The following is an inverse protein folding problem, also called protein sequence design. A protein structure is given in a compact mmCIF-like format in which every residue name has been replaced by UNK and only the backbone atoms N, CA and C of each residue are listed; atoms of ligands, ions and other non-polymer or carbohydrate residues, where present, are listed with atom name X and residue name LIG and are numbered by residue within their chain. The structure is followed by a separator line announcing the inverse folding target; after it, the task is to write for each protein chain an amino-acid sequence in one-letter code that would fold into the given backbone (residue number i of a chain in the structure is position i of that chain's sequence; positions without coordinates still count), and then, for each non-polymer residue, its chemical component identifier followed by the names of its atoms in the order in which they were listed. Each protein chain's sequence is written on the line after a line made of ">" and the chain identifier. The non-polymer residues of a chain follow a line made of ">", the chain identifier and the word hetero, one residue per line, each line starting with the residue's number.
data_IF_744478928697
#
_entry.id   IF_744478928697
#
_cell.length_a   1.000
_cell.length_b   1.000
_cell.length_c   1.000
_cell.angle_alpha   90.00
_cell.angle_beta   90.00
_cell.angle_gamma   90.00
#
_symmetry.space_group_name_H-M   'P 1'
#
loop_
_entity.id
_entity.type
_entity.pdbx_description
1 polymer ?
#
# COMPACT_ATOMS: atom_id res chain seq x y z
N UNK A 1 -33.78 -33.43 28.75
CA UNK A 1 -32.11 -32.43 28.21
C UNK A 1 -33.03 -31.31 29.94
N UNK A 2 -31.71 -31.74 30.83
CA UNK A 2 -32.05 -30.18 32.16
C UNK A 2 -32.04 -29.27 32.00
N UNK A 3 -33.48 -27.94 33.15
CA UNK A 3 -33.21 -26.61 32.49
C UNK A 3 -31.40 -26.12 32.37
N UNK A 4 -30.30 -26.98 33.36
CA UNK A 4 -29.09 -26.29 33.28
C UNK A 4 -28.52 -26.68 32.23
N UNK A 5 -29.01 -27.63 31.80
CA UNK A 5 -28.49 -27.75 30.38
C UNK A 5 -28.67 -26.79 28.67
N UNK A 6 -29.92 -26.68 28.77
CA UNK A 6 -30.86 -25.33 28.11
C UNK A 6 -29.95 -24.54 28.45
N UNK A 7 -29.59 -23.77 29.42
CA UNK A 7 -28.99 -22.36 30.01
C UNK A 7 -27.19 -22.37 29.77
N UNK A 8 -27.24 -23.52 29.78
CA UNK A 8 -25.19 -23.69 29.82
C UNK A 8 -25.19 -23.64 28.12
N UNK A 9 -26.63 -24.01 27.32
CA UNK A 9 -26.10 -24.37 26.14
C UNK A 9 -26.13 -22.29 25.21
N UNK A 10 -27.56 -22.34 25.94
CA UNK A 10 -28.18 -20.69 25.38
C UNK A 10 -26.56 -19.84 25.90
N UNK A 11 -26.00 -20.06 26.67
CA UNK A 11 -24.90 -18.89 27.10
C UNK A 11 -23.47 -19.02 26.12
N UNK A 12 -23.04 -20.42 25.61
CA UNK A 12 -22.57 -20.42 24.79
C UNK A 12 -22.75 -20.20 23.31
N UNK A 13 -24.25 -20.60 23.17
CA UNK A 13 -24.35 -19.60 21.59
C UNK A 13 -23.74 -18.10 21.80
N UNK A 14 -24.66 -17.48 22.89
CA UNK A 14 -24.68 -15.79 22.69
C UNK A 14 -22.82 -15.52 22.85
N UNK A 15 -21.94 -16.46 23.07
CA UNK A 15 -20.91 -15.94 23.65
C UNK A 15 -19.79 -16.43 22.02
N UNK A 16 -20.45 -17.16 21.43
CA UNK A 16 -20.18 -17.38 20.31
C UNK A 16 -20.68 -16.33 19.16
N UNK A 17 -21.76 -16.11 19.14
CA UNK A 17 -22.44 -14.53 18.06
C UNK A 17 -21.38 -13.51 18.95
N UNK A 18 -21.67 -13.32 20.47
CA UNK A 18 -20.58 -12.15 20.66
C UNK A 18 -19.02 -12.11 20.11
N UNK A 19 -18.24 -13.04 20.32
CA UNK A 19 -16.78 -13.59 19.58
C UNK A 19 -17.20 -13.53 17.93
N UNK A 20 -17.87 -13.87 17.56
CA UNK A 20 -18.30 -13.39 15.96
C UNK A 20 -18.00 -12.00 15.62
N UNK A 21 -18.89 -11.42 16.03
CA UNK A 21 -18.97 -9.88 16.07
C UNK A 21 -18.21 -8.97 16.52
N UNK A 22 -17.70 -9.50 17.39
CA UNK A 22 -16.30 -8.72 18.20
C UNK A 22 -15.21 -8.95 16.83
N UNK A 23 -15.12 -9.90 16.41
CA UNK A 23 -14.32 -10.36 15.56
C UNK A 23 -14.05 -9.94 13.88
N UNK A 24 -15.54 -9.46 13.67
CA UNK A 24 -15.84 -8.73 12.11
C UNK A 24 -15.72 -7.85 12.91
N UNK A 25 -16.21 -6.70 13.49
CA UNK A 25 -15.53 -5.70 14.09
C UNK A 25 -13.89 -5.29 13.89
N UNK A 26 -13.54 -6.12 14.48
CA UNK A 26 -11.71 -6.11 14.56
C UNK A 26 -11.10 -5.84 13.71
N UNK A 27 -11.49 -6.78 12.28
CA UNK A 27 -11.46 -6.89 11.25
C UNK A 27 -11.43 -6.23 10.36
N UNK A 28 -12.83 -5.09 10.51
CA UNK A 28 -12.69 -4.17 9.85
C UNK A 28 -11.87 -2.96 10.27
N UNK A 29 -12.14 -2.55 11.62
CA UNK A 29 -11.17 -1.42 12.19
C UNK A 29 -9.69 -2.05 11.68
N UNK A 30 -9.02 -3.04 11.89
CA UNK A 30 -7.99 -3.23 10.99
C UNK A 30 -8.03 -2.96 9.42
N UNK A 31 -8.54 -3.38 9.13
CA UNK A 31 -9.05 -3.22 7.11
C UNK A 31 -9.02 -1.81 6.63
N UNK A 32 -9.58 -1.25 8.03
CA UNK A 32 -9.97 0.60 7.63
C UNK A 32 -9.00 1.15 7.74
N UNK A 33 -8.52 0.72 8.66
CA UNK A 33 -6.76 1.43 9.55
C UNK A 33 -5.76 1.44 8.67
N UNK A 34 -5.52 -0.02 7.94
CA UNK A 34 -4.79 -0.52 6.79
C UNK A 34 -5.04 0.68 6.13
N UNK A 35 -6.45 0.82 5.16
CA UNK A 35 -6.42 1.64 4.32
C UNK A 35 -6.12 2.88 4.59
N UNK A 36 -6.64 3.54 5.47
CA UNK A 36 -6.57 5.19 5.97
C UNK A 36 -5.11 5.21 6.31
N UNK A 37 -4.25 4.49 6.54
CA UNK A 37 -2.70 4.35 7.09
C UNK A 37 -2.10 4.13 5.82
N UNK A 38 -2.30 4.05 4.95
CA UNK A 38 -1.31 3.15 4.01
C UNK A 38 -0.28 5.02 2.75
N UNK A 39 0.74 4.53 3.74
CA UNK A 39 2.21 5.34 3.13
C UNK A 39 2.87 4.71 1.69
N UNK A 40 2.74 5.67 0.94
CA UNK A 40 3.33 5.33 -0.30
C UNK A 40 4.37 6.38 -0.75
N UNK A 41 5.86 5.15 -1.36
CA UNK A 41 7.09 6.04 -1.20
C UNK A 41 6.95 5.91 -2.99
N UNK A 42 7.27 7.32 -3.72
CA UNK A 42 7.16 7.70 -4.72
C UNK A 42 9.24 8.01 -5.18
N UNK A 43 9.79 7.12 -5.94
CA UNK A 43 11.17 7.57 -6.33
C UNK A 43 11.04 8.08 -7.70
N UNK A 44 11.48 9.22 -8.37
CA UNK A 44 11.22 10.05 -9.31
C UNK A 44 11.78 11.19 -9.36
N UNK A 45 12.30 11.23 -10.74
CA UNK A 45 13.35 12.51 -10.92
C UNK A 45 12.90 12.94 -11.42
N UNK A 46 11.39 13.16 -12.22
CA UNK A 46 10.79 13.54 -12.83
C UNK A 46 9.65 14.76 -12.04
N UNK A 47 10.16 15.98 -12.26
CA UNK A 47 9.34 16.43 -11.31
C UNK A 47 7.58 16.35 -11.61
N UNK A 48 7.50 16.73 -12.69
CA UNK A 48 6.08 16.56 -13.50
C UNK A 48 5.58 15.23 -13.27
N UNK A 49 5.89 14.32 -13.36
CA UNK A 49 5.29 12.61 -13.22
C UNK A 49 5.56 13.11 -12.19
N UNK A 50 5.98 12.84 -11.18
CA UNK A 50 6.17 13.42 -9.17
C UNK A 50 4.56 13.76 -8.85
N UNK A 51 4.97 15.23 -9.49
CA UNK A 51 3.57 15.69 -9.12
C UNK A 51 2.12 15.23 -9.78
N UNK A 52 2.35 14.90 -10.81
CA UNK A 52 0.84 13.82 -11.62
C UNK A 52 0.70 12.86 -10.77
N UNK A 53 1.50 11.80 -10.02
CA UNK A 53 1.57 10.55 -9.31
C UNK A 53 0.78 11.01 -8.16
N UNK A 54 1.90 11.90 -7.55
CA UNK A 54 1.16 12.65 -5.78
C UNK A 54 0.20 12.84 -5.79
N UNK A 55 -0.69 13.62 -6.72
CA UNK A 55 -1.90 14.40 -7.18
C UNK A 55 -2.84 13.23 -6.81
N UNK A 56 -2.84 12.36 -7.89
CA UNK A 56 -3.65 11.72 -8.18
C UNK A 56 -3.98 10.13 -6.91
N UNK A 57 -2.84 9.84 -6.37
CA UNK A 57 -2.68 8.89 -5.28
C UNK A 57 -3.14 9.85 -4.12
N UNK A 58 -3.19 10.95 -3.60
CA UNK A 58 -3.60 11.87 -2.69
C UNK A 58 -4.90 12.08 -2.90
N UNK A 59 -5.32 12.40 -3.65
CA UNK A 59 -6.87 12.36 -4.19
C UNK A 59 -7.73 10.82 -4.16
N UNK A 60 -6.75 9.98 -4.36
CA UNK A 60 -7.51 8.67 -3.83
C UNK A 60 -7.23 8.22 -1.98
N UNK A 61 -6.78 9.15 -1.59
CA UNK A 61 -6.93 8.98 0.48
C UNK A 61 -5.46 8.58 0.48
N UNK A 62 -4.48 8.52 -0.34
CA UNK A 62 -3.52 7.43 0.64
C UNK A 62 -1.84 8.74 0.34
N UNK A 63 -1.62 8.33 1.68
CA UNK A 63 -0.12 9.49 2.17
C UNK A 63 1.00 9.11 1.34
N UNK A 64 1.49 10.19 0.65
CA UNK A 64 2.76 9.80 -0.40
C UNK A 64 4.36 11.04 0.46
N UNK A 65 5.10 10.19 0.24
CA UNK A 65 6.15 10.56 0.30
C UNK A 65 6.94 10.09 -0.96
N UNK A 66 7.18 11.30 -1.30
CA UNK A 66 8.35 11.49 -2.66
C UNK A 66 9.52 12.00 -2.72
N UNK A 67 10.40 11.39 -3.32
CA UNK A 67 11.98 12.04 -3.39
C UNK A 67 12.42 11.56 -5.16
N UNK A 68 13.41 12.50 -5.15
CA UNK A 68 13.78 12.49 -6.63
C UNK A 68 15.05 11.66 -6.84
N UNK A 69 15.95 11.33 -5.70
CA UNK A 69 16.54 10.90 -5.99
C UNK A 69 17.11 9.22 -5.04
N UNK A 70 17.45 8.36 -6.07
CA UNK A 70 17.58 7.16 -5.74
C UNK A 70 18.02 6.77 -4.32
N UNK A 71 19.11 7.20 -3.96
CA UNK A 71 19.53 6.86 -2.45
C UNK A 71 18.63 7.43 -1.40
N UNK A 72 18.50 8.43 -1.11
CA UNK A 72 17.24 8.93 -0.65
C UNK A 72 16.08 8.26 -1.02
N UNK A 73 15.40 7.80 -1.66
CA UNK A 73 14.18 6.56 -1.81
C UNK A 73 15.15 5.39 -1.15
N UNK A 74 15.92 5.00 -1.31
CA UNK A 74 16.72 3.71 -1.07
C UNK A 74 16.03 3.83 0.46
N UNK A 75 17.25 5.00 0.74
CA UNK A 75 17.31 5.54 2.26
C UNK A 75 16.07 5.04 3.66
N UNK A 76 14.99 5.73 2.65
CA UNK A 76 13.48 5.86 3.16
C UNK A 76 12.82 4.26 3.02
N UNK A 77 12.82 3.78 2.34
CA UNK A 77 12.42 2.51 1.88
C UNK A 77 13.06 1.69 3.00
N UNK A 78 14.14 1.90 3.54
CA UNK A 78 15.24 0.62 4.02
C UNK A 78 14.31 0.82 5.54
N UNK A 79 14.24 2.18 6.18
CA UNK A 79 14.58 2.78 7.46
C UNK A 79 12.81 2.74 7.95
N UNK A 80 11.76 2.62 6.78
CA UNK A 80 10.87 3.33 7.24
C UNK A 80 9.58 2.25 6.48
N UNK A 81 8.46 2.20 7.06
CA UNK A 81 7.38 1.03 6.67
C UNK A 81 6.43 1.83 5.33
N UNK A 82 6.51 0.99 4.26
CA UNK A 82 5.52 1.56 3.11
C UNK A 82 4.82 0.23 2.95
N UNK A 83 3.39 0.57 2.38
CA UNK A 83 3.00 -0.59 1.94
C UNK A 83 2.86 -0.54 0.52
N UNK A 84 3.32 0.52 -0.20
CA UNK A 84 3.97 0.74 -1.69
C UNK A 84 4.97 1.60 -1.83
N UNK A 85 6.28 0.62 -2.74
CA UNK A 85 6.76 1.73 -3.64
C UNK A 85 7.26 1.73 -4.71
N UNK A 86 6.97 2.84 -5.35
CA UNK A 86 6.62 3.22 -6.61
C UNK A 86 8.26 3.86 -7.08
N UNK A 87 8.72 3.05 -7.91
CA UNK A 87 10.27 3.20 -8.50
C UNK A 87 10.28 3.51 -10.07
N UNK A 88 11.00 4.73 -10.45
CA UNK A 88 11.76 4.88 -11.56
C UNK A 88 12.82 4.33 -11.82
N UNK A 89 12.80 3.20 -12.97
CA UNK A 89 14.17 2.43 -13.24
C UNK A 89 15.16 3.50 -13.50
N UNK A 90 14.78 4.50 -14.47
CA UNK A 90 15.72 5.40 -15.28
C UNK A 90 16.22 6.52 -14.38
N UNK A 91 16.52 6.64 -13.00
CA UNK A 91 16.88 6.96 -12.25
C UNK A 91 18.41 7.66 -12.99
N UNK A 92 18.52 9.20 -12.97
CA UNK A 92 19.52 9.29 -12.97
C UNK A 92 21.08 9.46 -12.05
N UNK A 93 22.48 8.19 -11.85
CA UNK A 93 22.95 8.51 -11.39
C UNK A 93 23.08 7.25 -10.41
N UNK A 94 21.85 6.42 -10.24
CA UNK A 94 21.67 5.05 -9.45
C UNK A 94 21.09 4.25 -10.57
N UNK A 95 21.52 3.23 -10.25
CA UNK A 95 20.89 2.02 -11.02
C UNK A 95 19.49 1.46 -10.34
N UNK A 96 18.21 1.74 -10.62
CA UNK A 96 17.03 1.32 -10.24
C UNK A 96 16.93 -0.49 -10.19
N UNK A 97 17.57 -1.10 -10.96
CA UNK A 97 17.68 -2.45 -10.96
C UNK A 97 18.49 -2.46 -9.49
N UNK A 98 19.95 -2.50 -9.05
CA UNK A 98 20.04 -2.34 -7.86
C UNK A 98 18.75 -2.08 -6.48
N UNK A 99 18.13 -0.81 -6.88
CA UNK A 99 17.57 -1.10 -5.65
C UNK A 99 16.72 -1.58 -5.62
N UNK A 100 15.94 -1.86 -7.00
CA UNK A 100 15.12 -2.99 -6.83
C UNK A 100 15.77 -4.41 -6.16
N UNK A 101 16.78 -4.63 -6.48
CA UNK A 101 17.07 -5.87 -6.21
C UNK A 101 17.63 -6.00 -4.44
N UNK A 102 17.74 -4.88 -3.86
CA UNK A 102 18.40 -4.23 -2.78
C UNK A 102 17.08 -4.82 -1.79
N UNK A 103 15.84 -3.61 -2.27
CA UNK A 103 14.50 -3.70 -1.52
C UNK A 103 13.80 -5.33 -1.73
N UNK A 104 14.11 -6.06 -2.14
CA UNK A 104 13.56 -7.18 -2.58
C UNK A 104 14.20 -8.35 -1.41
N UNK A 105 15.28 -7.82 -0.78
CA UNK A 105 16.17 -9.03 -0.28
C UNK A 105 16.22 -8.21 0.84
N UNK A 106 15.62 -7.23 1.39
CA UNK A 106 15.42 -6.74 2.34
C UNK A 106 14.34 -6.42 3.33
N UNK A 107 13.17 -6.64 2.36
CA UNK A 107 11.56 -6.13 2.93
C UNK A 107 10.89 -6.98 2.28
N UNK A 108 9.38 -7.28 2.32
CA UNK A 108 8.58 -7.61 1.76
C UNK A 108 7.72 -6.72 1.39
N UNK A 109 7.61 -5.11 1.47
CA UNK A 109 6.87 -4.58 0.76
C UNK A 109 6.76 -4.99 -0.67
N UNK A 110 5.32 -4.38 -1.35
CA UNK A 110 5.15 -4.61 -2.68
C UNK A 110 5.81 -3.22 -3.44
N UNK A 111 6.77 -3.83 -4.03
CA UNK A 111 7.36 -2.96 -5.07
C UNK A 111 6.40 -2.75 -6.62
N UNK A 112 6.51 -1.44 -7.08
CA UNK A 112 5.91 -1.33 -8.71
C UNK A 112 7.08 -0.38 -9.45
N UNK A 113 7.33 -1.05 -10.16
CA UNK A 113 8.28 0.00 -10.89
C UNK A 113 7.53 0.08 -12.31
N UNK A 114 7.96 1.77 -12.44
CA UNK A 114 7.40 2.66 -13.66
C UNK A 114 8.71 2.06 -14.88
N UNK A 115 8.17 2.03 -16.12
CA UNK A 115 8.58 1.89 -16.97
C UNK A 115 7.89 2.82 -17.92
N UNK A 116 8.79 3.78 -18.44
CA UNK A 116 8.41 5.31 -19.37
C UNK A 116 7.26 4.63 -20.53
N UNK A 117 6.95 3.45 -20.76
CA UNK A 117 5.86 2.99 -21.95
C UNK A 117 4.46 3.61 -21.02
N UNK A 118 4.63 2.94 -19.34
CA UNK A 118 2.71 3.09 -18.98
C UNK A 118 2.24 4.42 -18.57
N UNK A 119 3.20 5.08 -17.88
CA UNK A 119 3.09 6.51 -18.04
C UNK A 119 2.64 7.63 -19.34
N UNK A 120 2.25 7.13 -20.54
CA UNK A 120 2.15 7.16 -21.63
C UNK A 120 1.02 6.94 -22.27
N UNK A 121 0.26 5.59 -21.11
CA UNK A 121 -0.49 5.52 -21.91
C UNK A 121 -1.30 6.21 -21.19
N UNK A 122 -1.37 6.56 -20.05
CA UNK A 122 -2.36 7.25 -19.26
C UNK A 122 -2.78 8.69 -19.45
N UNK A 123 -1.46 9.53 -19.81
CA UNK A 123 -2.34 10.81 -20.54
C UNK A 123 -2.99 10.90 -22.22
N UNK A 124 -2.64 9.49 -22.82
CA UNK A 124 -3.89 8.99 -23.73
C UNK A 124 -4.95 8.61 -23.67
N UNK A 125 -5.01 7.47 -22.53
CA UNK A 125 -6.07 6.68 -22.58
C UNK A 125 -7.17 7.37 -21.54
N UNK A 126 -6.57 8.69 -20.25
CA UNK A 126 -7.53 8.46 -19.05
C UNK A 126 -7.77 7.98 -18.26
N UNK A 127 -6.42 6.29 -18.43
CA UNK A 127 -6.84 6.29 -17.06
C UNK A 127 -6.19 6.58 -15.61
N UNK A 128 -6.92 6.56 -14.51
CA UNK A 128 -6.54 7.24 -12.99
C UNK A 128 -4.94 6.11 -12.78
N UNK A 129 -4.37 6.54 -11.44
CA UNK A 129 -3.19 6.17 -11.33
C UNK A 129 -3.41 5.17 -10.50
N UNK A 130 -4.86 5.30 -10.15
CA UNK A 130 -4.95 4.31 -8.95
C UNK A 130 -5.81 2.70 -9.56
N UNK A 131 -6.09 3.00 -10.44
CA UNK A 131 -6.32 1.98 -11.67
C UNK A 131 -5.38 1.13 -11.95
N UNK A 132 -4.03 1.40 -12.03
CA UNK A 132 -2.92 0.78 -12.25
C UNK A 132 -2.10 0.14 -11.27
N UNK A 133 -2.38 0.74 -10.02
CA UNK A 133 -1.62 -0.18 -9.37
C UNK A 133 -2.09 -1.04 -8.38
N UNK A 134 -3.38 -1.48 -8.90
CA UNK A 134 -4.41 -2.49 -8.11
C UNK A 134 -4.30 -3.50 -9.28
N UNK A 135 -3.61 -3.40 -10.36
CA UNK A 135 -3.29 -4.22 -11.52
C UNK A 135 -1.94 -5.06 -11.42
#
# INVERSE_FOLDING_TARGET
>A
MSFEDSEKAARVTLQQHYNFVMNQAVSITYDLWHIIFMKILLIEDNQRTQEWVTQGLSEAGYVIDAVSDGRDGLYLALKDDYALIILDIMLPGMDGWQILQTLRTAKQTLLFALLQGILSMTESEGWTVEQMIIW
#
